data_IF_674604345060
#
_entry.id   IF_674604345060
#
_cell.length_a   1.000
_cell.length_b   1.000
_cell.length_c   1.000
_cell.angle_alpha   90.00
_cell.angle_beta   90.00
_cell.angle_gamma   90.00
#
_symmetry.space_group_name_H-M   'P 1'
#
loop_
_entity.id
_entity.type
_entity.pdbx_description
1 polymer ?
#
# COMPACT_ATOMS: atom_id res chain seq x y z
N UNK A 1 37.75 59.77 -31.67
CA UNK A 1 36.63 59.78 -30.28
C UNK A 1 35.46 59.94 -30.68
N UNK A 2 34.95 58.36 -30.61
CA UNK A 2 33.62 58.01 -31.47
C UNK A 2 32.52 58.07 -30.19
N UNK A 3 32.04 58.95 -30.49
CA UNK A 3 30.36 59.46 -29.92
C UNK A 3 29.35 58.24 -30.00
N UNK A 4 29.42 57.18 -29.12
CA UNK A 4 28.31 56.41 -29.09
C UNK A 4 27.01 57.44 -28.89
N UNK A 5 26.20 57.32 -29.84
CA UNK A 5 24.94 58.24 -30.01
C UNK A 5 23.93 57.76 -29.30
N UNK A 6 23.86 58.48 -27.97
CA UNK A 6 22.44 58.14 -27.46
C UNK A 6 21.73 56.62 -27.29
N UNK A 7 21.01 56.43 -28.89
CA UNK A 7 20.00 55.57 -29.31
C UNK A 7 20.39 54.11 -29.10
N UNK A 8 22.23 53.87 -29.28
CA UNK A 8 22.82 52.92 -29.22
C UNK A 8 22.57 52.69 -28.11
N UNK A 9 22.76 53.48 -27.09
CA UNK A 9 23.55 52.76 -25.50
C UNK A 9 22.02 52.61 -25.08
N UNK A 10 20.82 53.28 -25.30
CA UNK A 10 19.08 52.96 -25.18
C UNK A 10 18.67 51.57 -25.11
N UNK A 11 18.92 51.53 -26.41
CA UNK A 11 18.70 50.07 -27.16
C UNK A 11 19.39 48.89 -26.46
N UNK A 12 20.90 49.01 -25.80
CA UNK A 12 21.80 48.09 -25.57
C UNK A 12 21.36 47.38 -24.24
N UNK A 13 20.79 48.60 -23.35
CA UNK A 13 19.86 48.37 -22.26
C UNK A 13 18.71 47.83 -22.54
N UNK A 14 18.08 48.27 -23.32
CA UNK A 14 16.62 47.08 -23.87
C UNK A 14 16.81 45.96 -23.81
N UNK A 15 17.97 45.45 -25.16
CA UNK A 15 18.36 44.26 -24.99
C UNK A 15 18.82 43.79 -24.09
N UNK A 16 19.53 43.89 -23.06
CA UNK A 16 19.84 43.33 -21.31
C UNK A 16 19.21 43.31 -20.77
N UNK A 17 17.61 44.23 -20.89
CA UNK A 17 16.73 44.05 -19.37
C UNK A 17 15.78 42.62 -20.23
N UNK A 18 15.82 42.49 -21.97
CA UNK A 18 15.07 41.70 -22.19
C UNK A 18 15.74 40.39 -22.30
N UNK A 19 16.88 40.46 -22.24
CA UNK A 19 17.83 38.93 -22.41
C UNK A 19 17.86 38.45 -20.64
N UNK A 20 17.69 39.23 -19.92
CA UNK A 20 17.54 38.92 -18.14
C UNK A 20 16.26 38.38 -18.33
N UNK A 21 15.33 39.10 -18.56
CA UNK A 21 13.67 38.99 -18.80
C UNK A 21 13.77 36.75 -19.34
N UNK A 22 14.06 37.24 -20.56
CA UNK A 22 14.03 35.64 -21.19
C UNK A 22 14.44 34.56 -20.33
N UNK A 23 15.95 34.94 -20.07
CA UNK A 23 16.28 33.98 -19.03
C UNK A 23 15.70 33.61 -17.48
N UNK A 24 15.42 35.20 -17.00
CA UNK A 24 14.28 34.53 -16.11
C UNK A 24 12.96 34.18 -15.99
N UNK A 25 12.59 33.88 -16.84
CA UNK A 25 11.06 33.01 -18.04
C UNK A 25 11.48 31.91 -17.36
N UNK A 26 13.04 31.71 -18.59
CA UNK A 26 13.30 30.42 -18.74
C UNK A 26 13.69 29.36 -17.95
N UNK A 27 14.29 30.24 -16.78
CA UNK A 27 14.43 29.60 -15.28
C UNK A 27 13.05 29.09 -14.53
N UNK A 28 12.39 30.15 -14.60
CA UNK A 28 10.90 30.06 -14.30
C UNK A 28 10.27 28.87 -14.87
N UNK A 29 10.48 28.55 -15.89
CA UNK A 29 10.02 27.08 -16.56
C UNK A 29 10.79 25.93 -15.90
N UNK A 30 11.81 25.96 -15.74
CA UNK A 30 12.51 24.46 -15.18
C UNK A 30 12.94 24.76 -14.22
N UNK A 31 12.91 25.54 -13.42
CA UNK A 31 12.40 25.79 -11.64
C UNK A 31 11.48 25.97 -10.94
N UNK A 32 10.16 26.52 -11.85
CA UNK A 32 9.08 27.14 -11.29
C UNK A 32 8.32 26.22 -11.02
N UNK A 33 7.24 25.79 -10.01
CA UNK A 33 6.71 24.97 -8.84
C UNK A 33 5.65 24.65 -9.87
N UNK A 34 5.78 23.98 -11.37
CA UNK A 34 4.50 23.25 -12.49
C UNK A 34 5.27 22.70 -13.31
N UNK A 35 6.47 22.78 -13.39
CA UNK A 35 6.91 21.91 -15.04
C UNK A 35 7.92 20.60 -14.57
N UNK A 36 7.40 19.86 -15.21
CA UNK A 36 8.02 18.51 -15.62
C UNK A 36 7.95 17.28 -14.60
N UNK A 37 8.56 17.92 -13.23
CA UNK A 37 8.88 17.15 -12.00
C UNK A 37 7.79 17.07 -11.23
N UNK A 38 6.18 17.95 -10.81
CA UNK A 38 5.61 17.51 -10.48
C UNK A 38 4.78 16.43 -11.11
N UNK A 39 4.69 16.09 -12.15
CA UNK A 39 3.69 15.28 -13.56
C UNK A 39 4.24 13.74 -12.95
N UNK A 40 5.79 13.67 -12.21
CA UNK A 40 6.30 12.38 -12.28
C UNK A 40 5.85 11.83 -11.18
N UNK A 41 5.87 12.59 -10.38
CA UNK A 41 5.07 12.43 -8.52
C UNK A 41 3.88 11.93 -8.35
N UNK A 42 3.12 12.36 -8.96
CA UNK A 42 1.50 12.32 -9.49
C UNK A 42 1.27 10.91 -10.41
N UNK A 43 1.96 10.59 -11.31
CA UNK A 43 2.24 9.07 -12.15
C UNK A 43 2.70 8.19 -11.62
N UNK A 44 3.48 8.27 -10.35
CA UNK A 44 4.83 7.31 -9.60
C UNK A 44 3.97 7.36 -8.37
N UNK A 45 2.84 8.05 -7.98
CA UNK A 45 1.66 7.84 -6.76
C UNK A 45 0.73 7.09 -6.72
N UNK A 46 0.25 7.03 -8.68
CA UNK A 46 -0.88 6.35 -8.81
C UNK A 46 -0.85 5.27 -8.92
N UNK A 47 0.89 4.60 -9.72
CA UNK A 47 1.07 3.47 -10.07
C UNK A 47 1.57 2.52 -8.76
N UNK A 48 1.84 3.26 -7.61
CA UNK A 48 2.34 2.76 -6.51
C UNK A 48 1.05 2.11 -5.73
N UNK A 49 0.05 3.34 -5.83
CA UNK A 49 -1.43 2.78 -5.42
C UNK A 49 -2.11 1.53 -6.16
N UNK A 50 -1.63 1.56 -7.19
CA UNK A 50 -2.67 0.98 -7.83
C UNK A 50 -1.85 -0.22 -7.78
N UNK A 51 -0.69 -0.84 -7.54
CA UNK A 51 -0.06 -1.99 -7.19
C UNK A 51 -0.59 -2.50 -5.92
N UNK A 52 -0.09 -1.50 -4.76
CA UNK A 52 -0.97 -1.81 -3.10
C UNK A 52 -2.54 -2.22 -3.61
N UNK A 53 -3.71 -1.36 -4.45
CA UNK A 53 -4.82 -2.14 -4.25
C UNK A 53 -4.67 -3.74 -4.90
N UNK A 54 -3.24 -3.87 -6.16
CA UNK A 54 -3.66 -5.51 -6.81
C UNK A 54 -3.75 -6.22 -5.86
N UNK A 55 -2.44 -5.67 -4.73
CA UNK A 55 -1.47 -6.76 -3.70
C UNK A 55 -2.92 -7.10 -2.64
N UNK A 56 -3.65 -6.15 -2.04
CA UNK A 56 -4.44 -6.49 -1.49
C UNK A 56 -5.56 -6.91 -1.51
N UNK A 57 -5.89 -6.77 -3.16
CA UNK A 57 -7.34 -7.84 -3.55
C UNK A 57 -6.65 -9.12 -3.57
N UNK A 58 -5.55 -9.53 -3.64
CA UNK A 58 -4.85 -10.67 -4.14
C UNK A 58 -5.04 -11.33 -3.03
N UNK A 59 -4.48 -11.33 -1.95
CA UNK A 59 -4.47 -10.96 -0.46
C UNK A 59 -5.66 -11.85 0.28
N UNK A 60 -7.03 -10.85 -0.02
CA UNK A 60 -7.90 -10.92 -0.07
C UNK A 60 -8.78 -11.86 -0.51
N UNK A 61 -8.69 -12.50 -2.00
CA UNK A 61 -8.96 -13.42 -2.58
C UNK A 61 -8.75 -14.97 -1.92
N UNK A 62 -7.12 -14.32 -1.86
CA UNK A 62 -6.66 -15.92 -0.98
C UNK A 62 -7.29 -16.35 0.25
N UNK A 63 -6.90 -15.45 1.42
CA UNK A 63 -7.87 -15.45 2.65
C UNK A 63 -9.57 -15.74 2.55
N UNK A 64 -10.18 -15.16 1.70
CA UNK A 64 -11.90 -15.97 1.39
C UNK A 64 -11.25 -17.20 0.74
N UNK A 65 -10.68 -17.46 -0.06
CA UNK A 65 -10.53 -19.14 -0.33
C UNK A 65 -9.99 -19.70 0.79
N UNK A 66 -9.23 -19.65 1.62
CA UNK A 66 -8.50 -20.42 3.04
C UNK A 66 -10.29 -20.51 3.88
N UNK A 67 -10.81 -19.30 4.28
CA UNK A 67 -12.12 -19.03 4.85
C UNK A 67 -13.07 -20.13 4.07
N UNK A 68 -13.45 -20.19 3.05
CA UNK A 68 -14.53 -21.23 2.24
C UNK A 68 -14.17 -22.82 2.19
N UNK A 69 -12.56 -22.99 2.35
CA UNK A 69 -11.89 -24.09 2.35
C UNK A 69 -11.98 -24.70 4.01
N UNK A 70 -11.61 -23.74 4.57
CA UNK A 70 -11.98 -24.37 6.25
C UNK A 70 -13.63 -24.25 6.47
N UNK A 71 -14.83 -23.32 6.03
CA UNK A 71 -15.84 -23.61 6.42
C UNK A 71 -16.59 -24.90 5.62
N UNK A 72 -16.38 -24.84 4.42
CA UNK A 72 -17.08 -26.26 3.85
C UNK A 72 -16.14 -27.71 4.24
N UNK A 73 -15.43 -27.83 5.07
CA UNK A 73 -14.93 -28.60 6.22
C UNK A 73 -15.53 -28.94 6.62
N UNK A 74 -16.79 -29.15 7.34
CA UNK A 74 -17.69 -29.04 8.54
C UNK A 74 -17.22 -29.79 9.78
N UNK A 75 -16.17 -30.68 9.40
CA UNK A 75 -15.37 -31.65 10.40
C UNK A 75 -13.93 -30.98 11.14
N UNK A 76 -13.39 -29.82 10.22
CA UNK A 76 -12.68 -29.11 11.25
C UNK A 76 -12.84 -28.05 12.23
N UNK A 77 -14.03 -27.83 12.03
CA UNK A 77 -15.16 -26.95 12.91
C UNK A 77 -16.00 -28.16 13.91
N UNK A 78 -15.77 -28.64 13.58
CA UNK A 78 -16.54 -29.63 14.71
C UNK A 78 -15.22 -30.08 15.70
N UNK A 79 -13.98 -30.39 14.86
CA UNK A 79 -12.90 -30.69 15.99
C UNK A 79 -12.32 -29.45 16.80
N UNK A 80 -12.41 -28.43 16.03
CA UNK A 80 -11.93 -26.93 16.49
C UNK A 80 -13.18 -26.44 17.83
N UNK A 81 -14.39 -26.78 17.39
CA UNK A 81 -15.45 -26.27 18.74
C UNK A 81 -15.65 -27.73 19.75
N UNK A 82 -15.03 -28.78 19.31
CA UNK A 82 -14.51 -30.19 20.59
C UNK A 82 -13.37 -29.90 21.48
N UNK A 83 -12.39 -29.21 20.97
CA UNK A 83 -11.45 -28.34 21.63
C UNK A 83 -11.56 -27.10 22.43
N UNK A 84 -12.56 -26.54 22.11
CA UNK A 84 -12.85 -25.54 22.60
C UNK A 84 -14.07 -25.69 23.52
N UNK A 85 -14.07 -27.28 23.85
CA UNK A 85 -15.60 -27.79 24.81
C UNK A 85 -16.35 -27.76 24.70
N UNK A 86 -17.02 -26.91 23.39
CA UNK A 86 -18.16 -26.96 22.79
C UNK A 86 -18.55 -28.70 22.57
N UNK A 87 -20.00 -29.20 22.56
CA UNK A 87 -20.73 -30.20 21.97
C UNK A 87 -21.96 -29.83 21.60
N UNK A 88 -22.65 -30.91 20.87
CA UNK A 88 -23.75 -31.32 20.75
C UNK A 88 -24.93 -31.26 21.67
N UNK A 89 -25.81 -30.88 21.32
CA UNK A 89 -27.47 -30.48 22.03
C UNK A 89 -27.23 -32.14 22.63
N UNK A 90 -27.29 -33.10 23.56
CA UNK A 90 -28.00 -34.17 23.72
C UNK A 90 -26.85 -35.58 23.40
N UNK A 91 -25.45 -35.25 23.21
CA UNK A 91 -24.36 -35.99 22.98
C UNK A 91 -23.83 -36.58 24.49
N UNK A 92 -23.68 -37.71 24.45
CA UNK A 92 -23.12 -39.17 25.33
C UNK A 92 -21.65 -38.97 25.43
N UNK A 93 -21.05 -38.73 26.82
CA UNK A 93 -19.85 -38.82 26.86
C UNK A 93 -19.15 -40.03 27.32
N UNK A 94 -18.70 -41.31 27.08
CA UNK A 94 -18.01 -42.51 27.51
C UNK A 94 -16.89 -42.03 28.33
N UNK A 95 -16.58 -41.47 29.69
CA UNK A 95 -15.19 -41.55 29.60
C UNK A 95 -14.87 -42.58 30.37
N UNK A 96 -13.78 -43.36 29.97
CA UNK A 96 -13.25 -44.78 30.19
C UNK A 96 -12.37 -43.78 31.78
N UNK A 97 -12.82 -44.46 32.78
CA UNK A 97 -12.47 -44.34 34.24
C UNK A 97 -11.75 -45.51 33.55
N UNK A 98 -10.10 -45.47 33.94
CA UNK A 98 -9.02 -46.69 34.71
C UNK A 98 -9.13 -47.43 35.60
N UNK A 99 -9.74 -48.56 35.56
CA UNK A 99 -10.44 -49.36 36.68
C UNK A 99 -9.27 -49.55 37.78
N UNK A 100 -8.81 -48.89 38.56
CA UNK A 100 -7.69 -49.14 39.40
C UNK A 100 -7.88 -50.49 39.80
N UNK A 101 -6.91 -51.78 38.94
CA UNK A 101 -6.95 -52.54 40.01
C UNK A 101 -6.54 -52.80 41.12
N UNK A 102 -7.68 -53.29 42.15
CA UNK A 102 -7.39 -53.16 43.45
C UNK A 102 -6.36 -54.60 43.86
N UNK A 103 -5.13 -54.35 44.11
CA UNK A 103 -4.30 -55.20 44.66
C UNK A 103 -4.86 -56.16 45.78
N UNK A 104 -5.11 -57.34 45.60
CA UNK A 104 -5.47 -58.12 47.13
C UNK A 104 -4.26 -58.02 47.88
N UNK A 105 -4.70 -57.51 49.57
CA UNK A 105 -3.40 -57.16 50.65
C UNK A 105 -4.08 -58.78 51.21
N UNK A 106 -2.68 -59.61 50.77
CA UNK A 106 -2.74 -61.38 51.17
C UNK A 106 -1.48 -60.72 52.71
#
# INVERSE_FOLDING_TARGET
MMSKSPVNILNLVFYVIFSLFAFWIGFIIIYGNGGINNRKKASLELQVLEEDIKELERERKLLEWEIEKIRSNSAYIESFARELGYRKKGEIIFRFMKKQEEEPQG
#
